data_IF_527236202179
#
_entry.id   IF_527236202179
#
_cell.length_a   1.000
_cell.length_b   1.000
_cell.length_c   1.000
_cell.angle_alpha   90.00
_cell.angle_beta   90.00
_cell.angle_gamma   90.00
#
_symmetry.space_group_name_H-M   'P 1'
#
loop_
_entity.id
_entity.type
_entity.pdbx_description
1 polymer ?
#
# COMPACT_ATOMS: atom_id res chain seq x y z
N UNK A 1 -2.82 -16.54 -13.27
CA UNK A 1 -2.70 -15.85 -11.93
C UNK A 1 -1.68 -14.96 -12.24
N UNK A 2 -1.79 -13.64 -12.82
CA UNK A 2 -1.04 -12.65 -12.89
C UNK A 2 -0.91 -12.24 -11.42
N UNK A 3 0.30 -12.26 -11.23
CA UNK A 3 0.85 -12.05 -10.28
C UNK A 3 1.05 -10.63 -10.31
N UNK A 4 0.48 -9.60 -9.42
CA UNK A 4 -0.22 -8.31 -9.10
C UNK A 4 1.03 -7.84 -9.96
N UNK A 5 1.39 -7.24 -11.01
CA UNK A 5 2.44 -6.11 -11.11
C UNK A 5 2.37 -5.07 -10.70
N UNK A 6 1.23 -4.29 -9.89
CA UNK A 6 1.37 -2.78 -8.92
C UNK A 6 1.78 -3.27 -8.09
N UNK A 7 2.08 -4.84 -7.20
CA UNK A 7 2.31 -4.88 -6.04
C UNK A 7 4.32 -4.78 -6.48
N UNK A 8 4.31 -5.47 -8.00
CA UNK A 8 5.85 -5.58 -7.37
C UNK A 8 6.81 -4.11 -7.95
N UNK A 9 5.76 -3.03 -8.89
CA UNK A 9 6.08 -1.78 -8.99
C UNK A 9 6.02 -0.96 -7.84
N UNK A 10 5.16 -1.18 -6.92
CA UNK A 10 4.88 -0.44 -5.38
C UNK A 10 6.15 -0.76 -4.98
N UNK A 11 6.68 -1.85 -4.69
CA UNK A 11 7.65 -2.46 -4.08
C UNK A 11 9.22 -1.88 -4.79
N UNK A 12 9.36 -1.40 -5.94
CA UNK A 12 10.34 -0.83 -6.85
C UNK A 12 10.23 0.88 -6.42
N UNK A 13 9.29 0.97 -6.28
CA UNK A 13 8.65 2.56 -6.19
C UNK A 13 9.56 3.03 -4.46
N UNK A 14 9.31 1.70 -3.27
CA UNK A 14 9.33 2.07 -2.19
C UNK A 14 11.18 1.61 -2.19
N UNK A 15 11.28 0.84 -2.30
CA UNK A 15 13.13 0.51 -2.62
C UNK A 15 14.14 1.55 -3.50
N UNK A 16 13.65 2.74 -4.41
CA UNK A 16 13.98 3.56 -4.92
C UNK A 16 13.53 4.89 -3.83
N UNK A 17 13.13 4.69 -2.64
CA UNK A 17 12.82 5.89 -2.55
C UNK A 17 11.40 6.71 -2.80
N UNK A 18 10.93 6.38 -3.68
CA UNK A 18 9.65 7.44 -4.61
C UNK A 18 8.41 7.49 -3.44
N UNK A 19 8.60 6.50 -3.19
CA UNK A 19 7.43 6.10 -1.93
C UNK A 19 7.75 5.88 -0.44
N UNK A 20 7.08 7.44 0.19
CA UNK A 20 8.05 7.12 1.53
C UNK A 20 7.02 6.52 2.47
N UNK A 21 7.27 5.58 2.84
CA UNK A 21 6.84 4.08 4.10
C UNK A 21 6.48 4.64 5.77
N UNK A 22 7.01 5.79 6.00
CA UNK A 22 7.40 6.87 7.09
C UNK A 22 5.98 7.45 7.23
N UNK A 23 5.18 7.67 6.42
CA UNK A 23 4.15 8.85 6.05
C UNK A 23 2.92 8.10 6.28
N UNK A 24 1.70 9.03 6.96
CA UNK A 24 0.46 8.66 7.30
C UNK A 24 -0.24 7.85 5.92
N UNK A 25 -0.76 6.42 6.52
CA UNK A 25 -1.42 5.25 5.83
C UNK A 25 -2.59 6.07 4.44
N UNK A 26 -3.24 6.98 4.76
CA UNK A 26 -3.83 7.48 3.73
C UNK A 26 -3.22 8.54 2.56
N UNK A 27 -2.17 8.91 3.15
CA UNK A 27 -1.14 9.54 2.35
C UNK A 27 -0.57 8.87 1.71
N UNK A 28 -0.02 7.81 1.84
CA UNK A 28 0.63 6.03 0.87
C UNK A 28 -0.82 5.68 0.15
N UNK A 29 -1.74 5.28 0.95
CA UNK A 29 -2.59 5.15 -0.02
C UNK A 29 -3.21 5.87 -1.56
N UNK A 30 -3.05 7.00 -1.02
CA UNK A 30 -3.18 8.14 -2.30
C UNK A 30 -2.45 8.34 -3.24
N UNK A 31 -1.25 7.88 -2.89
CA UNK A 31 -0.37 8.04 -3.35
C UNK A 31 0.30 6.48 -4.70
N UNK A 32 -0.02 5.89 -3.96
CA UNK A 32 -0.10 4.50 -4.69
C UNK A 32 -1.62 4.46 -5.85
N UNK A 33 -2.72 5.49 -4.91
CA UNK A 33 -3.99 5.25 -6.26
C UNK A 33 -3.49 6.39 -7.25
N UNK A 34 -3.22 7.62 -7.01
CA UNK A 34 -2.57 8.35 -8.23
C UNK A 34 -1.57 7.98 -9.23
N UNK A 35 -0.50 7.12 -8.89
CA UNK A 35 0.44 6.41 -9.37
C UNK A 35 0.01 5.06 -10.43
N UNK A 36 -0.84 4.75 -9.85
CA UNK A 36 -0.97 3.74 -10.78
C UNK A 36 -2.43 3.80 -10.88
N UNK A 37 -3.18 4.77 -11.15
CA UNK A 37 -4.88 4.79 -11.14
C UNK A 37 -5.39 3.86 -11.17
N UNK A 38 -6.02 3.37 -9.77
CA UNK A 38 -6.31 2.34 -9.32
C UNK A 38 -7.43 2.84 -8.52
N UNK A 39 -8.79 2.11 -7.90
CA UNK A 39 -9.29 2.18 -6.74
C UNK A 39 -8.63 2.34 -5.49
N UNK A 40 -9.12 3.46 -4.67
CA UNK A 40 -8.83 3.33 -3.14
C UNK A 40 -8.90 1.82 -2.66
N UNK A 41 -9.39 0.80 -2.46
CA UNK A 41 -9.62 -0.40 -1.84
C UNK A 41 -8.35 -1.12 -2.33
N UNK A 42 -8.26 -1.07 -3.63
CA UNK A 42 -7.25 -2.11 -4.39
C UNK A 42 -5.91 -1.29 -3.92
N UNK A 43 -5.46 0.21 -3.42
CA UNK A 43 -4.46 0.92 -3.15
C UNK A 43 -4.04 0.47 -1.80
N UNK A 44 -5.34 0.09 -1.03
CA UNK A 44 -5.37 -0.10 0.67
C UNK A 44 -4.68 -1.23 0.84
N UNK A 45 -5.11 -2.78 -0.22
CA UNK A 45 -4.89 -4.09 -0.55
C UNK A 45 -3.17 -4.15 -0.30
N UNK A 46 -3.04 -3.75 -1.27
CA UNK A 46 -1.54 -3.72 -1.74
C UNK A 46 -0.58 -3.24 -0.55
N UNK A 47 -0.61 -2.21 0.27
CA UNK A 47 -0.11 -1.98 1.04
C UNK A 47 -0.23 -2.62 2.26
N UNK A 48 -1.56 -3.61 2.67
CA UNK A 48 -1.87 -4.62 3.69
C UNK A 48 -0.67 -5.15 2.75
N UNK A 49 -0.69 -6.18 2.10
CA UNK A 49 -0.10 -7.29 1.55
C UNK A 49 1.73 -6.99 1.55
N UNK A 50 2.08 -6.00 1.23
CA UNK A 50 3.10 -5.36 1.32
C UNK A 50 3.37 -5.38 3.23
N UNK A 51 2.93 -5.15 4.04
CA UNK A 51 2.92 -4.92 5.37
C UNK A 51 3.13 -6.16 5.74
N UNK A 52 2.19 -7.36 5.58
CA UNK A 52 2.52 -8.38 5.47
C UNK A 52 3.38 -9.20 5.00
N UNK A 53 4.23 -9.09 4.04
CA UNK A 53 5.55 -9.29 3.39
C UNK A 53 6.72 -8.81 4.38
N UNK A 54 6.64 -8.26 5.18
CA UNK A 54 6.79 -7.67 6.09
C UNK A 54 8.49 -6.32 5.73
N UNK A 55 7.96 -5.89 4.03
CA UNK A 55 8.61 -4.95 3.28
C UNK A 55 8.39 -3.65 4.03
N UNK A 56 7.05 -3.42 4.66
CA UNK A 56 6.93 -2.03 5.70
C UNK A 56 7.07 -1.60 6.89
N UNK A 57 7.25 -3.07 7.31
CA UNK A 57 7.27 -3.42 9.07
C UNK A 57 6.62 -2.20 10.03
N UNK A 58 5.81 -1.86 9.55
CA UNK A 58 4.09 -1.04 10.23
C UNK A 58 3.19 -1.40 10.90
N UNK A 59 3.49 -1.79 11.75
CA UNK A 59 2.31 -2.38 12.50
C UNK A 59 0.89 -1.90 12.81
N UNK A 60 1.00 -0.44 12.54
CA UNK A 60 -0.11 0.40 12.95
C UNK A 60 -0.95 0.38 11.57
N UNK A 61 -0.38 -0.14 10.47
CA UNK A 61 -1.20 0.28 8.91
C UNK A 61 -2.58 -0.66 8.47
N UNK A 62 -2.43 -2.32 9.85
CA UNK A 62 -3.58 -2.88 9.83
C UNK A 62 -4.68 -2.27 10.18
N UNK A 63 -4.32 -1.56 11.74
CA UNK A 63 -5.21 -0.85 12.33
C UNK A 63 -6.04 0.77 11.34
N UNK A 64 -4.99 1.03 11.09
CA UNK A 64 -5.28 2.65 9.84
C UNK A 64 -6.74 1.56 9.21
N UNK A 65 -6.23 0.89 8.17
CA UNK A 65 -6.77 0.23 7.22
C UNK A 65 -8.25 -0.31 7.78
N UNK A 66 -8.31 -0.62 9.19
CA UNK A 66 -10.01 -0.86 9.48
C UNK A 66 -10.34 -0.12 9.50
N UNK A 67 -9.70 0.88 10.40
CA UNK A 67 -10.46 2.59 10.33
C UNK A 67 -11.34 3.23 8.95
N UNK A 68 -10.89 2.96 8.13
CA UNK A 68 -11.62 3.79 6.90
C UNK A 68 -12.53 2.63 6.24
N UNK A 69 -12.84 1.56 6.86
CA UNK A 69 -14.35 0.66 6.95
C UNK A 69 -13.95 0.13 5.39
N UNK A 70 -12.82 -0.36 5.20
CA UNK A 70 -12.73 -1.52 4.21
C UNK A 70 -12.97 -2.63 4.56
N UNK A 71 -13.96 -3.17 4.38
CA UNK A 71 -14.50 -4.51 4.29
C UNK A 71 -13.75 -5.60 3.70
N UNK A 72 -12.55 -6.13 4.37
CA UNK A 72 -12.06 -7.83 3.68
C UNK A 72 -13.05 -8.60 3.41
#
# INVERSE_FOLDING_TARGET
MEKDDLIEQTIQMINAGDLKTDMDFIKTVNAIQRRHRIGLVRAANIIIDLNKSGLLNNTDWKQKAARYHFKF
#
